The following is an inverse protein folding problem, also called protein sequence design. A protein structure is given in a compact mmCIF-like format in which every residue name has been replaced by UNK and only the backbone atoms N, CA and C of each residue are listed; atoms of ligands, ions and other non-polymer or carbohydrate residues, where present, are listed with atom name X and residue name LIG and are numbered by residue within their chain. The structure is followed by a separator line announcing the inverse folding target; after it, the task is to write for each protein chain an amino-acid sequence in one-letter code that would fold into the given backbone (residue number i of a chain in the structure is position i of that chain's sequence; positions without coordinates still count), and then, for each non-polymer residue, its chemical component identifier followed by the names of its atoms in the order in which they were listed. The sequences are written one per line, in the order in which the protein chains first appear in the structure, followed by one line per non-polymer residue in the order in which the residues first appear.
data_IF_778320516300
#
_entry.id   IF_778320516300
#
_cell.length_a   1.000
_cell.length_b   1.000
_cell.length_c   1.000
_cell.angle_alpha   90.00
_cell.angle_beta   90.00
_cell.angle_gamma   90.00
#
_symmetry.space_group_name_H-M   'P 1'
#
loop_
_entity.id
_entity.type
_entity.pdbx_description
1 polymer ?
#
# COMPACT_ATOMS: atom_id res chain seq x y z
N UNK A 1 -49.04 34.37 -44.43
CA UNK A 1 -48.71 33.00 -44.20
C UNK A 1 -47.68 32.41 -43.88
N UNK A 2 -46.43 32.76 -44.79
CA UNK A 2 -44.85 32.55 -45.05
C UNK A 2 -44.47 32.68 -43.61
N UNK A 3 -44.66 33.90 -43.41
CA UNK A 3 -43.90 34.38 -41.60
C UNK A 3 -44.42 33.47 -40.68
N UNK A 4 -45.57 32.24 -40.43
CA UNK A 4 -45.80 31.65 -39.53
C UNK A 4 -45.11 30.43 -39.07
N UNK A 5 -44.96 30.10 -40.51
CA UNK A 5 -43.81 28.74 -40.87
C UNK A 5 -42.69 28.51 -40.53
N UNK A 6 -42.30 29.81 -40.04
CA UNK A 6 -40.32 29.83 -40.17
C UNK A 6 -40.23 29.74 -38.71
N UNK A 7 -40.99 30.66 -38.11
CA UNK A 7 -40.97 30.14 -36.61
C UNK A 7 -41.15 29.11 -35.48
N UNK A 8 -41.73 28.12 -36.23
CA UNK A 8 -42.10 26.67 -35.96
C UNK A 8 -40.79 25.60 -35.96
N UNK A 9 -40.17 25.98 -37.02
CA UNK A 9 -38.75 25.14 -37.51
C UNK A 9 -37.82 25.32 -36.30
N UNK A 10 -37.24 26.78 -36.15
CA UNK A 10 -36.33 27.53 -35.44
C UNK A 10 -36.77 26.85 -33.95
N UNK A 11 -37.72 26.83 -33.57
CA UNK A 11 -38.52 26.12 -32.16
C UNK A 11 -38.21 25.10 -32.22
N UNK A 12 -38.30 24.04 -32.93
CA UNK A 12 -38.25 22.16 -32.99
C UNK A 12 -36.82 21.80 -32.96
N UNK A 13 -35.79 23.01 -34.08
CA UNK A 13 -34.44 22.71 -33.80
C UNK A 13 -33.82 23.37 -32.53
N UNK A 14 -34.26 24.27 -31.91
CA UNK A 14 -33.85 24.56 -30.57
C UNK A 14 -34.04 23.52 -29.37
N UNK A 15 -35.06 22.79 -29.56
CA UNK A 15 -35.45 21.52 -28.94
C UNK A 15 -35.14 20.54 -28.87
N UNK A 16 -34.65 19.71 -30.13
CA UNK A 16 -33.80 19.11 -30.26
C UNK A 16 -32.18 19.13 -29.99
N UNK A 17 -31.65 20.41 -29.73
CA UNK A 17 -30.27 20.50 -29.15
C UNK A 17 -29.97 20.48 -27.31
N UNK A 18 -31.27 20.86 -26.82
CA UNK A 18 -31.39 20.30 -25.48
C UNK A 18 -31.72 19.23 -25.28
N UNK A 19 -31.55 18.00 -25.90
CA UNK A 19 -32.33 17.02 -25.44
C UNK A 19 -31.31 15.45 -25.65
N UNK A 20 -29.65 16.09 -26.38
CA UNK A 20 -28.57 15.55 -25.79
C UNK A 20 -27.93 15.79 -24.54
N UNK A 21 -28.08 16.09 -23.56
CA UNK A 21 -27.16 15.80 -22.32
C UNK A 21 -28.45 14.79 -21.35
N UNK A 22 -28.62 13.58 -22.33
CA UNK A 22 -28.84 12.49 -21.34
C UNK A 22 -27.73 12.25 -20.35
N UNK A 23 -27.66 13.14 -18.94
CA UNK A 23 -26.88 12.70 -17.96
C UNK A 23 -26.53 12.03 -17.93
N UNK A 24 -25.09 10.53 -17.75
CA UNK A 24 -24.28 9.69 -17.84
C UNK A 24 -24.77 9.19 -16.27
N UNK A 25 -25.50 8.49 -15.96
CA UNK A 25 -25.81 8.15 -14.20
C UNK A 25 -24.16 8.27 -14.00
N UNK A 26 -24.02 8.97 -12.57
CA UNK A 26 -22.92 9.01 -11.99
C UNK A 26 -22.42 7.92 -11.28
N UNK A 27 -20.99 7.27 -11.67
CA UNK A 27 -20.80 5.88 -11.33
C UNK A 27 -20.14 6.26 -9.74
N UNK A 28 -20.75 5.35 -9.15
CA UNK A 28 -19.61 5.34 -7.41
C UNK A 28 -19.01 4.18 -7.59
N UNK A 29 -18.05 4.52 -6.71
CA UNK A 29 -16.42 3.75 -6.49
C UNK A 29 -16.58 3.72 -5.66
N UNK A 30 -16.14 2.71 -4.79
CA UNK A 30 -15.30 2.09 -3.39
C UNK A 30 -13.70 2.47 -3.64
N UNK A 31 -12.78 3.15 -2.95
CA UNK A 31 -11.08 3.16 -2.64
C UNK A 31 -11.60 2.75 -1.48
N UNK A 32 -11.15 1.58 -0.94
CA UNK A 32 -10.43 0.85 0.41
C UNK A 32 -9.66 0.94 0.80
N UNK A 33 -9.00 1.29 2.05
CA UNK A 33 -7.59 0.78 2.61
C UNK A 33 -7.43 1.14 4.13
N UNK A 34 -6.55 0.41 4.89
CA UNK A 34 -6.51 0.05 6.10
C UNK A 34 -5.25 1.48 7.02
N UNK A 35 -5.00 2.00 6.57
CA UNK A 35 -4.74 2.98 6.69
C UNK A 35 -5.43 4.20 7.71
N UNK A 36 -4.70 5.08 8.58
CA UNK A 36 -4.95 6.18 9.36
C UNK A 36 -5.74 7.41 8.51
N UNK A 37 -6.47 8.04 9.07
CA UNK A 37 -6.86 9.39 8.51
C UNK A 37 -5.79 10.49 8.22
N UNK A 38 -4.72 10.48 9.23
CA UNK A 38 -4.22 11.15 9.00
C UNK A 38 -2.52 10.83 8.66
N UNK A 39 -2.70 9.95 8.03
CA UNK A 39 -1.67 9.06 7.02
C UNK A 39 -1.62 9.89 5.30
N UNK A 40 -0.75 10.16 4.93
CA UNK A 40 -0.29 10.32 3.56
C UNK A 40 -1.20 9.77 2.54
N UNK A 41 -1.45 8.72 2.55
CA UNK A 41 -2.15 7.50 1.83
C UNK A 41 -3.54 8.07 1.97
N UNK A 42 -4.05 8.07 3.06
CA UNK A 42 -5.34 8.56 3.01
C UNK A 42 -5.90 10.13 2.48
N UNK A 43 -4.94 10.81 3.16
CA UNK A 43 -4.98 12.34 2.15
C UNK A 43 -4.94 12.92 0.78
N UNK A 44 -3.62 11.75 0.28
CA UNK A 44 -3.69 11.52 -1.14
C UNK A 44 -4.59 11.14 -2.00
N UNK A 45 -5.12 9.88 -1.48
CA UNK A 45 -6.67 9.14 -1.80
C UNK A 45 -7.97 9.84 -1.84
N UNK A 46 -7.80 11.31 -1.02
CA UNK A 46 -9.36 11.74 -0.82
C UNK A 46 -8.94 12.98 -2.50
N UNK A 47 -7.80 13.34 -2.19
CA UNK A 47 -7.54 14.58 -3.18
C UNK A 47 -7.75 13.94 -4.68
N UNK A 48 -6.69 12.44 -4.63
CA UNK A 48 -6.84 11.91 -6.14
C UNK A 48 -8.80 11.52 -6.27
N UNK A 49 -9.06 10.98 -5.44
CA UNK A 49 -10.84 11.14 -5.66
C UNK A 49 -11.24 12.19 -6.61
N UNK A 50 -11.35 13.42 -5.38
CA UNK A 50 -12.07 14.31 -6.12
C UNK A 50 -11.17 14.65 -7.21
N UNK A 51 -10.12 14.83 -7.88
CA UNK A 51 -9.66 14.80 -8.78
C UNK A 51 -10.00 14.14 -9.92
N UNK A 52 -9.68 12.73 -9.86
CA UNK A 52 -10.60 11.91 -10.89
C UNK A 52 -12.23 12.57 -10.97
N UNK A 53 -12.87 12.86 -10.23
CA UNK A 53 -14.49 13.37 -10.12
C UNK A 53 -14.04 14.61 -11.27
N UNK A 54 -13.09 15.77 -11.20
CA UNK A 54 -12.90 16.99 -11.52
C UNK A 54 -12.80 16.90 -13.25
N UNK A 55 -11.41 15.47 -13.50
CA UNK A 55 -11.08 15.56 -14.66
C UNK A 55 -11.72 14.36 -15.54
N UNK A 56 -12.55 13.99 -15.10
CA UNK A 56 -14.14 13.26 -15.65
C UNK A 56 -15.24 14.13 -16.11
N UNK A 57 -15.24 15.33 -15.15
CA UNK A 57 -16.33 15.93 -15.43
C UNK A 57 -17.77 15.04 -14.83
N UNK A 58 -17.41 15.02 -14.00
CA UNK A 58 -18.56 13.88 -12.74
C UNK A 58 -18.80 12.72 -13.22
N UNK A 59 -18.36 12.18 -14.30
CA UNK A 59 -18.89 10.52 -14.36
C UNK A 59 -18.52 9.49 -13.25
N UNK A 60 -17.69 9.80 -12.55
CA UNK A 60 -17.20 9.00 -11.15
C UNK A 60 -17.48 10.12 -10.14
N UNK A 61 -17.64 9.04 -9.19
CA UNK A 61 -17.62 9.81 -7.74
C UNK A 61 -16.84 8.52 -7.00
N UNK A 62 -15.66 8.96 -6.31
CA UNK A 62 -15.27 8.09 -5.30
C UNK A 62 -15.31 7.77 -3.98
N UNK A 63 -15.71 7.33 -2.87
CA UNK A 63 -15.99 6.98 -2.18
C UNK A 63 -14.46 6.76 -1.10
N UNK A 64 -13.55 7.00 -0.17
CA UNK A 64 -13.06 6.46 -0.03
C UNK A 64 -12.73 6.01 1.62
N UNK A 65 -12.51 4.98 1.85
CA UNK A 65 -13.13 4.29 3.28
C UNK A 65 -11.66 3.80 3.97
N UNK A 66 -11.06 4.59 4.73
CA UNK A 66 -10.22 4.23 5.40
C UNK A 66 -10.00 3.33 6.42
N UNK A 67 -9.09 3.34 7.65
CA UNK A 67 -8.82 2.64 8.51
C UNK A 67 -9.39 1.47 8.61
N UNK A 68 -9.63 0.83 7.82
CA UNK A 68 -10.18 -0.85 7.84
C UNK A 68 -11.58 -1.17 7.44
N UNK A 69 -12.56 0.59 7.49
CA UNK A 69 -14.25 0.35 7.56
C UNK A 69 -15.02 -0.32 6.46
N UNK A 70 -14.35 -1.12 5.66
CA UNK A 70 -14.74 -2.21 4.75
C UNK A 70 -14.08 -3.62 4.62
N UNK A 71 -13.47 -3.87 5.85
CA UNK A 71 -12.72 -5.07 6.69
C UNK A 71 -11.25 -4.98 6.54
N UNK A 72 -10.40 -5.70 6.90
CA UNK A 72 -9.22 -6.39 7.23
C UNK A 72 -8.29 -6.22 5.24
N UNK A 73 -6.67 -6.15 5.34
CA UNK A 73 -6.04 -5.78 4.44
C UNK A 73 -6.19 -7.40 3.51
N UNK A 74 -6.31 -8.32 3.97
CA UNK A 74 -7.19 -9.82 3.18
C UNK A 74 -8.28 -9.21 2.53
N UNK A 75 -9.28 -8.97 2.82
CA UNK A 75 -10.43 -8.84 3.00
C UNK A 75 -11.00 -7.36 1.49
N UNK A 76 -10.02 -6.86 1.46
CA UNK A 76 -10.34 -5.76 0.54
C UNK A 76 -9.62 -6.22 -0.39
N UNK A 77 -8.46 -6.97 -0.46
CA UNK A 77 -7.81 -7.64 -1.62
C UNK A 77 -8.64 -9.04 -2.07
N UNK A 78 -9.45 -9.44 -1.64
CA UNK A 78 -10.65 -10.11 -1.88
C UNK A 78 -12.27 -9.52 -2.41
N UNK A 79 -11.67 -8.41 -1.79
CA UNK A 79 -12.98 -7.53 -2.73
C UNK A 79 -13.22 -7.51 -3.58
N UNK A 80 -11.65 -7.26 -4.12
CA UNK A 80 -11.92 -6.78 -5.41
C UNK A 80 -12.13 -7.90 -6.44
N UNK A 81 -11.98 -8.90 -6.19
CA UNK A 81 -12.29 -10.04 -7.29
C UNK A 81 -13.92 -10.41 -6.60
N UNK A 82 -14.66 -10.01 -5.67
CA UNK A 82 -15.64 -10.46 -5.60
C UNK A 82 -16.61 -9.04 -6.04
N UNK A 83 -15.92 -7.23 -6.41
CA UNK A 83 -16.61 -6.97 -7.06
C UNK A 83 -17.38 -6.03 -5.62
N UNK A 84 -16.86 -6.22 -4.09
CA UNK A 84 -17.26 -5.30 -3.34
C UNK A 84 -16.57 -3.99 -3.00
N UNK A 85 -15.34 -3.67 -3.41
CA UNK A 85 -14.65 -2.94 -3.63
C UNK A 85 -13.96 -2.55 -5.12
N UNK A 86 -13.65 -1.22 -5.84
CA UNK A 86 -13.65 -1.31 -6.92
C UNK A 86 -11.95 -0.97 -7.15
N UNK A 87 -11.58 -0.01 -5.82
CA UNK A 87 -9.82 0.23 -5.65
C UNK A 87 -9.41 0.21 -4.09
N UNK A 88 -8.25 -0.16 -4.42
CA UNK A 88 -7.11 -0.37 -2.55
C UNK A 88 -5.87 -0.08 -2.76
N UNK A 89 -5.35 0.33 -1.44
CA UNK A 89 -4.30 0.37 -1.38
C UNK A 89 -3.44 -0.82 -0.21
N UNK A 90 -2.99 -1.22 -1.01
CA UNK A 90 -1.91 -2.30 -0.40
C UNK A 90 -0.85 -2.74 -1.09
N UNK A 91 -0.11 -3.76 0.08
CA UNK A 91 1.13 -4.59 0.00
C UNK A 91 1.53 -5.39 -0.97
N UNK A 92 2.20 -5.70 -2.46
CA UNK A 92 2.59 -6.18 -2.49
C UNK A 92 2.48 -8.17 -2.33
N UNK A 93 2.88 -8.10 -0.61
CA UNK A 93 2.67 -9.27 0.41
C UNK A 93 1.35 -9.71 0.19
N UNK A 94 0.28 -8.93 0.19
CA UNK A 94 -1.02 -9.30 0.26
C UNK A 94 -1.22 -9.65 -1.24
N UNK A 95 -0.89 -8.83 -2.32
CA UNK A 95 -1.06 -9.51 -4.04
C UNK A 95 -0.24 -10.60 -4.04
N UNK A 96 0.78 -10.84 -3.73
CA UNK A 96 1.08 -12.25 -3.63
C UNK A 96 0.41 -13.54 -3.39
N UNK A 97 -0.56 -13.57 -2.58
CA UNK A 97 -1.55 -14.33 -2.31
C UNK A 97 -2.40 -14.94 -3.55
N UNK A 98 -2.07 -14.06 -4.52
CA UNK A 98 -2.80 -14.17 -5.62
C UNK A 98 -1.83 -14.83 -6.63
N UNK A 99 -0.58 -14.18 -6.42
CA UNK A 99 0.54 -14.60 -7.80
C UNK A 99 1.66 -14.28 -6.97
N UNK A 100 2.36 -15.06 -6.34
CA UNK A 100 3.07 -15.24 -5.36
C UNK A 100 4.81 -14.43 -5.68
N UNK A 101 4.80 -14.82 -7.04
CA UNK A 101 6.14 -13.65 -7.77
C UNK A 101 5.86 -12.46 -7.12
N UNK A 102 5.18 -11.68 -7.00
CA UNK A 102 5.03 -10.11 -6.48
C UNK A 102 5.93 -9.75 -5.70
N UNK A 103 5.79 -10.99 -4.24
CA UNK A 103 5.61 -10.90 -3.45
C UNK A 103 7.56 -11.05 -3.16
N UNK A 104 8.29 -11.16 -3.83
CA UNK A 104 9.61 -11.00 -3.45
C UNK A 104 10.55 -9.33 -2.69
N UNK A 105 9.74 -8.54 -3.73
CA UNK A 105 9.54 -7.15 -2.99
C UNK A 105 9.25 -7.06 -1.78
N UNK A 106 8.72 -7.93 -0.92
CA UNK A 106 9.10 -8.07 0.43
C UNK A 106 9.71 -8.99 1.09
N UNK A 107 10.58 -10.12 0.46
CA UNK A 107 11.96 -10.96 1.03
C UNK A 107 12.78 -9.57 1.43
N UNK A 108 13.27 -10.12 3.18
CA UNK A 108 13.89 -9.11 3.70
C UNK A 108 15.15 -8.59 3.49
N UNK A 109 15.92 -7.31 3.32
CA UNK A 109 16.45 -6.46 2.81
C UNK A 109 16.38 -6.81 1.58
N UNK A 110 15.73 -6.75 0.39
CA UNK A 110 15.08 -6.69 -0.88
C UNK A 110 15.94 -5.38 -1.71
N UNK A 111 15.13 -4.24 -1.01
CA UNK A 111 15.82 -2.95 -1.30
C UNK A 111 16.98 -2.08 -0.10
N UNK A 112 18.01 -1.69 -1.20
CA UNK A 112 18.81 -1.01 -0.22
C UNK A 112 18.29 0.74 0.93
N UNK A 113 17.08 1.29 -0.33
CA UNK A 113 16.77 2.37 0.31
C UNK A 113 15.69 2.71 -0.45
N UNK A 114 14.97 4.01 -0.14
CA UNK A 114 13.84 4.70 -0.95
C UNK A 114 14.26 4.65 -2.70
N UNK A 115 15.01 5.13 -3.07
CA UNK A 115 15.44 5.73 -3.96
C UNK A 115 15.94 4.28 -5.36
N UNK A 116 16.29 2.94 -4.12
CA UNK A 116 15.99 1.86 -4.99
C UNK A 116 15.19 1.42 -5.44
N UNK A 117 14.41 1.39 -4.17
CA UNK A 117 12.53 0.80 -4.83
C UNK A 117 11.90 1.96 -5.47
N UNK A 118 12.27 3.30 -5.60
CA UNK A 118 11.88 4.06 -6.69
C UNK A 118 12.36 3.67 -8.12
N UNK A 119 13.52 3.34 -8.30
CA UNK A 119 13.98 3.17 -9.28
C UNK A 119 13.54 1.72 -10.16
N UNK A 120 13.41 0.70 -8.71
CA UNK A 120 12.88 -0.74 -9.56
C UNK A 120 11.40 -0.75 -10.09
N UNK A 121 10.39 0.77 -9.76
CA UNK A 121 8.74 0.75 -9.80
C UNK A 121 9.15 1.16 -11.62
N UNK A 122 10.24 1.43 -12.23
CA UNK A 122 10.66 2.01 -13.58
C UNK A 122 11.25 0.64 -14.30
N UNK A 123 11.88 -0.42 -13.93
CA UNK A 123 12.25 -1.57 -14.43
C UNK A 123 11.61 -2.10 -15.18
N UNK A 124 12.40 -3.41 -15.74
CA UNK A 124 11.40 -3.92 -16.90
C UNK A 124 10.82 -5.18 -16.27
N UNK A 125 12.21 -5.42 -14.30
CA UNK A 125 11.40 -6.84 -13.58
C UNK A 125 9.94 -6.60 -12.61
N UNK A 126 9.67 -4.59 -12.94
CA UNK A 126 8.73 -4.39 -12.36
C UNK A 126 7.52 -4.54 -13.20
N UNK A 127 7.66 -4.19 -14.68
CA UNK A 127 6.59 -4.54 -15.60
C UNK A 127 6.24 -6.05 -15.59
N UNK A 128 7.43 -7.01 -15.67
CA UNK A 128 7.20 -8.33 -15.72
C UNK A 128 6.43 -8.52 -14.44
N UNK A 129 6.73 -8.41 -13.23
CA UNK A 129 5.49 -8.65 -12.42
C UNK A 129 4.66 -7.91 -12.05
N UNK A 130 3.93 -6.84 -12.37
CA UNK A 130 2.47 -6.68 -12.54
C UNK A 130 1.86 -7.03 -13.51
N UNK A 131 2.28 -6.93 -14.39
CA UNK A 131 1.93 -7.81 -15.71
C UNK A 131 1.36 -9.22 -15.47
N UNK A 132 2.81 -9.87 -14.63
CA UNK A 132 2.39 -11.50 -14.15
C UNK A 132 1.06 -11.48 -13.13
N UNK A 133 1.06 -10.39 -12.76
CA UNK A 133 0.02 -10.18 -11.30
C UNK A 133 -1.52 -9.72 -12.22
N UNK A 134 -1.03 -9.35 -13.17
CA UNK A 134 -2.73 -8.44 -14.00
C UNK A 134 -2.99 -9.67 -14.69
N UNK A 135 -2.27 -10.55 -15.34
CA UNK A 135 -2.24 -11.78 -16.13
C UNK A 135 -3.38 -12.68 -15.68
N UNK A 136 -2.98 -12.82 -13.87
CA UNK A 136 -3.31 -13.91 -13.10
C UNK A 136 -4.60 -13.51 -12.57
N UNK A 137 -4.49 -11.79 -12.68
CA UNK A 137 -6.20 -11.74 -11.19
C UNK A 137 -6.82 -11.25 -12.38
N UNK A 138 -6.25 -10.13 -13.36
CA UNK A 138 -7.10 -8.99 -14.31
C UNK A 138 -7.29 -8.24 -13.67
N UNK A 139 -6.38 -7.56 -11.90
CA UNK A 139 -6.52 -6.39 -11.83
C UNK A 139 -5.03 -5.98 -11.85
N UNK A 140 -5.29 -4.36 -11.64
CA UNK A 140 -4.25 -3.48 -12.46
C UNK A 140 -3.73 -2.70 -11.22
N UNK A 141 -2.30 -2.70 -11.56
CA UNK A 141 -1.48 -2.24 -10.59
C UNK A 141 -0.84 -0.93 -11.58
N UNK A 142 -1.74 0.02 -10.82
CA UNK A 142 -1.20 1.62 -11.54
C UNK A 142 -0.50 2.61 -11.09
N UNK A 143 -0.80 2.40 -9.45
CA UNK A 143 0.38 3.42 -8.74
C UNK A 143 1.17 2.63 -7.48
N UNK A 144 2.43 3.27 -7.71
CA UNK A 144 3.16 2.79 -6.20
C UNK A 144 3.31 3.51 -4.75
N UNK A 145 3.36 3.73 -3.92
CA UNK A 145 4.00 4.56 -3.13
C UNK A 145 4.80 3.97 -2.17
N UNK A 146 5.84 4.44 -1.95
CA UNK A 146 7.11 4.32 -1.01
C UNK A 146 5.93 4.89 0.64
N UNK A 147 6.21 3.34 1.45
CA UNK A 147 5.48 3.30 2.61
C UNK A 147 6.55 3.99 3.71
N UNK A 148 7.68 3.66 3.54
CA UNK A 148 8.73 3.71 4.38
C UNK A 148 9.60 2.74 4.68
N UNK A 149 11.12 2.68 5.44
CA UNK A 149 11.39 1.77 6.28
C UNK A 149 10.91 1.19 7.26
N UNK A 150 10.83 -0.21 7.38
CA UNK A 150 9.85 -0.63 8.39
C UNK A 150 11.06 -1.50 9.44
N UNK A 151 10.67 -0.99 10.86
CA UNK A 151 11.45 -1.00 11.96
C UNK A 151 10.90 -1.72 12.93
N UNK A 152 11.45 -2.55 13.97
CA UNK A 152 10.65 -3.29 15.12
C UNK A 152 10.77 -2.11 15.90
N UNK A 153 9.16 -2.29 16.45
CA UNK A 153 9.02 -1.37 18.29
C UNK A 153 8.78 -2.76 19.34
N UNK A 154 9.32 -2.71 20.25
CA UNK A 154 9.20 -3.53 21.23
C UNK A 154 8.97 -3.08 22.97
N UNK A 155 8.45 -4.36 23.58
CA UNK A 155 9.26 -3.65 25.37
C UNK A 155 9.74 -4.08 26.14
N UNK A 156 11.22 -4.87 25.36
CA UNK A 156 11.93 -5.16 25.53
C UNK A 156 13.29 -4.86 24.93
N UNK A 157 14.95 -4.71 25.06
CA UNK A 157 15.74 -4.33 24.22
C UNK A 157 15.87 -5.21 23.49
N UNK A 158 16.49 -4.94 22.31
CA UNK A 158 16.90 -5.83 21.09
C UNK A 158 18.42 -5.00 20.36
N UNK A 159 19.29 -5.58 20.42
CA UNK A 159 20.60 -5.12 19.69
C UNK A 159 21.11 -6.17 18.69
N UNK A 160 21.02 -7.32 18.80
CA UNK A 160 21.17 -8.42 18.25
C UNK A 160 20.26 -9.15 17.72
N UNK A 161 20.42 -10.07 16.69
CA UNK A 161 19.32 -11.18 16.10
C UNK A 161 18.54 -12.09 17.52
N UNK A 162 19.52 -12.56 17.83
CA UNK A 162 19.25 -13.41 19.42
C UNK A 162 18.92 -12.88 20.28
N UNK A 163 18.31 -11.62 20.52
CA UNK A 163 17.68 -10.84 21.74
C UNK A 163 16.02 -11.20 21.30
N UNK A 164 15.71 -11.39 20.03
CA UNK A 164 14.30 -11.41 19.25
C UNK A 164 14.29 -12.65 20.11
N UNK A 165 14.78 -14.20 20.50
CA UNK A 165 14.42 -15.67 21.23
C UNK A 165 13.40 -15.78 21.53
N UNK A 166 12.48 -15.96 21.23
CA UNK A 166 10.66 -16.24 22.11
C UNK A 166 10.44 -14.85 22.53
N UNK A 167 10.57 -13.49 21.58
CA UNK A 167 9.92 -12.86 21.74
C UNK A 167 8.26 -12.75 20.73
N UNK A 168 7.09 -12.57 21.91
CA UNK A 168 6.12 -12.42 20.83
C UNK A 168 5.94 -11.22 20.29
N UNK A 169 5.82 -12.04 19.03
CA UNK A 169 5.73 -10.13 18.07
C UNK A 169 4.78 -10.65 17.19
N UNK A 170 3.62 -9.30 16.99
CA UNK A 170 2.75 -9.27 16.38
C UNK A 170 3.51 -8.87 14.39
N UNK A 171 2.74 -9.82 13.60
CA UNK A 171 3.15 -9.57 12.32
C UNK A 171 1.71 -9.43 11.42
N UNK A 172 1.49 -8.28 10.11
CA UNK A 172 0.60 -8.86 9.05
C UNK A 172 0.31 -10.20 8.50
N UNK A 173 -0.79 -10.70 8.74
CA UNK A 173 -0.72 -12.37 7.89
C UNK A 173 -0.28 -12.74 6.49
N UNK A 174 0.87 -12.26 6.60
CA UNK A 174 1.67 -12.90 4.78
C UNK A 174 2.85 -13.44 5.60
N UNK A 175 2.94 -14.33 4.41
CA UNK A 175 4.22 -15.20 5.12
C UNK A 175 5.78 -13.97 4.93
N UNK A 176 6.15 -13.15 4.11
CA UNK A 176 7.24 -12.31 3.91
C UNK A 176 7.65 -11.60 5.12
N UNK A 177 6.26 -11.51 6.16
CA UNK A 177 6.68 -10.38 7.25
C UNK A 177 7.10 -11.27 8.50
N UNK A 178 7.17 -12.55 8.28
CA UNK A 178 7.40 -13.79 9.30
C UNK A 178 8.67 -13.98 9.34
N UNK A 179 9.25 -13.87 8.34
CA UNK A 179 10.88 -14.26 7.50
C UNK A 179 11.81 -13.78 8.75
N UNK A 180 12.02 -12.49 8.34
CA UNK A 180 13.07 -11.58 9.63
C UNK A 180 12.74 -12.29 10.94
N UNK A 181 11.38 -12.19 11.70
CA UNK A 181 11.51 -12.54 13.18
C UNK A 181 11.82 -13.91 13.56
N UNK A 182 11.30 -15.13 12.53
CA UNK A 182 11.59 -16.32 12.76
C UNK A 182 12.48 -16.09 12.54
N UNK A 183 13.56 -16.18 11.84
CA UNK A 183 15.15 -16.21 11.37
C UNK A 183 15.89 -15.52 12.66
N UNK A 184 15.49 -14.86 13.67
CA UNK A 184 15.53 -14.50 14.74
C UNK A 184 14.91 -15.08 16.35
N UNK A 185 14.38 -16.01 15.76
CA UNK A 185 13.49 -16.83 17.07
C UNK A 185 12.51 -16.66 17.21
N UNK A 186 12.10 -15.31 17.02
CA UNK A 186 10.73 -14.73 17.62
C UNK A 186 9.26 -15.84 17.24
N UNK A 187 8.68 -15.82 18.23
CA UNK A 187 7.46 -15.85 18.06
C UNK A 187 6.11 -15.29 17.92
N UNK A 188 5.95 -15.48 16.15
CA UNK A 188 5.19 -14.27 15.38
C UNK A 188 4.00 -14.91 15.59
N UNK A 189 2.87 -13.35 15.68
CA UNK A 189 1.28 -14.13 15.79
C UNK A 189 1.22 -12.96 14.82
N UNK A 190 0.31 -13.65 13.74
CA UNK A 190 -0.88 -12.52 12.65
C UNK A 190 -1.70 -12.11 12.90
N UNK A 191 -1.82 -11.25 13.27
CA UNK A 191 -2.61 -10.07 13.33
C UNK A 191 -3.27 -8.85 12.45
N UNK A 192 -4.44 -8.83 12.25
CA UNK A 192 -5.13 -7.57 11.60
C UNK A 192 -4.52 -6.52 12.31
N UNK A 193 -4.29 -5.19 11.69
CA UNK A 193 -3.56 -4.00 11.39
C UNK A 193 -4.51 -3.45 12.48
N UNK A 194 -5.97 -3.06 12.42
CA UNK A 194 -6.86 -2.68 13.07
C UNK A 194 -6.65 -3.09 14.51
N UNK A 195 -6.53 -3.91 15.47
CA UNK A 195 -6.36 -4.89 16.44
C UNK A 195 -4.93 -4.62 17.12
N UNK A 196 -3.25 -3.98 16.18
CA UNK A 196 -2.60 -4.26 16.75
C UNK A 196 -2.42 -3.32 17.98
N UNK A 197 -2.72 -2.05 18.33
CA UNK A 197 -2.76 -1.51 19.31
C UNK A 197 -2.96 -2.02 20.74
N UNK A 198 -4.60 -2.58 20.57
CA UNK A 198 -4.66 -3.27 21.71
C UNK A 198 -4.09 -4.53 22.05
N UNK A 199 -3.65 -5.48 21.02
CA UNK A 199 -2.60 -6.34 21.66
C UNK A 199 -1.29 -6.07 22.23
N UNK A 200 -0.69 -5.10 21.68
CA UNK A 200 0.49 -4.10 22.55
C UNK A 200 0.08 -3.77 23.91
N UNK A 201 -1.04 -2.94 24.06
CA UNK A 201 -1.59 -2.89 25.40
C UNK A 201 -1.69 -3.65 26.22
N UNK A 202 -2.19 -4.65 25.88
CA UNK A 202 -2.71 -5.70 26.54
C UNK A 202 -1.67 -7.38 27.13
N UNK A 203 -0.40 -6.96 26.25
CA UNK A 203 0.34 -7.19 26.55
C UNK A 203 0.29 -8.83 25.83
N UNK A 204 -0.61 -9.26 24.86
CA UNK A 204 -1.02 -10.22 24.03
C UNK A 204 0.11 -10.55 23.37
N UNK A 205 1.14 -9.53 22.54
CA UNK A 205 2.06 -9.35 22.20
C UNK A 205 2.99 -8.33 22.40
N UNK A 206 4.32 -8.51 23.01
CA UNK A 206 5.67 -7.53 23.19
C UNK A 206 6.05 -7.03 21.94
N UNK A 207 6.38 -6.80 20.68
CA UNK A 207 6.72 -6.46 19.68
C UNK A 207 6.00 -6.53 18.59
N UNK A 208 6.23 -5.67 17.77
CA UNK A 208 5.28 -5.31 16.48
C UNK A 208 6.22 -4.69 15.24
N UNK A 209 6.05 -4.73 13.92
CA UNK A 209 7.02 -4.15 13.13
C UNK A 209 6.23 -3.47 12.03
N UNK A 210 6.85 -2.12 11.78
CA UNK A 210 6.25 -1.13 10.61
C UNK A 210 7.37 0.38 10.60
N UNK A 211 6.93 0.95 9.60
CA UNK A 211 7.11 2.25 9.03
C UNK A 211 7.18 3.26 10.49
N UNK A 212 8.22 4.28 10.66
CA UNK A 212 8.31 4.60 11.55
C UNK A 212 7.01 5.53 11.96
N UNK A 213 6.17 6.00 10.32
CA UNK A 213 5.14 7.40 10.48
C UNK A 213 3.92 6.50 10.91
N UNK A 214 3.84 5.06 10.58
CA UNK A 214 2.71 4.45 10.99
C UNK A 214 2.64 4.16 12.38
N UNK A 215 4.12 3.63 12.47
CA UNK A 215 4.32 3.63 13.85
C UNK A 215 3.96 5.21 15.19
N UNK A 216 4.16 6.06 14.39
CA UNK A 216 3.23 7.21 15.05
C UNK A 216 1.61 7.63 14.68
N UNK A 217 1.45 6.77 13.64
CA UNK A 217 0.12 7.49 13.47
C UNK A 217 -1.05 6.89 13.90
N UNK A 218 -0.12 5.56 14.04
CA UNK A 218 -1.46 4.55 14.95
C UNK A 218 -0.62 4.58 16.65
N UNK A 219 0.05 5.48 17.26
CA UNK A 219 0.39 5.78 18.69
C UNK A 219 0.90 4.38 19.42
N UNK A 220 1.41 3.73 18.70
CA UNK A 220 2.24 2.55 19.22
C UNK A 220 3.35 2.68 20.02
N UNK A 221 4.19 3.84 20.11
CA UNK A 221 4.92 4.85 20.97
C UNK A 221 4.06 4.54 22.82
N UNK A 222 2.98 4.85 22.30
CA UNK A 222 2.35 4.78 23.87
C UNK A 222 2.79 3.49 24.49
N UNK A 223 2.34 2.29 23.92
CA UNK A 223 2.39 1.13 24.74
C UNK A 223 3.61 0.39 24.23
N UNK A 224 4.38 0.77 23.67
CA UNK A 224 5.85 0.40 23.51
C UNK A 224 7.34 1.43 24.12
N UNK A 225 8.31 0.79 24.43
CA UNK A 225 9.61 1.15 25.00
C UNK A 225 10.56 1.48 24.35
N UNK A 226 10.81 0.99 23.22
CA UNK A 226 12.29 0.91 22.48
C UNK A 226 11.92 0.61 20.62
N UNK A 227 11.95 1.74 20.11
CA UNK A 227 12.44 1.15 18.62
C UNK A 227 13.94 1.07 17.96
N UNK A 228 13.82 -0.19 17.38
CA UNK A 228 15.33 -0.87 17.04
C UNK A 228 15.08 -0.72 15.57
N UNK A 229 16.33 -0.34 15.13
CA UNK A 229 16.32 0.48 13.63
C UNK A 229 16.41 -0.61 12.78
N UNK A 230 15.66 -2.22 12.72
CA UNK A 230 15.89 -2.89 12.02
C UNK A 230 16.04 -2.55 9.97
N UNK A 231 15.12 -2.11 9.60
CA UNK A 231 15.29 -1.29 8.51
C UNK A 231 15.52 -2.98 7.16
N UNK A 232 14.22 -4.22 8.08
CA UNK A 232 14.46 -5.12 7.12
C UNK A 232 13.76 -4.88 5.86
N UNK A 233 12.48 -4.23 5.98
CA UNK A 233 11.95 -4.00 4.55
C UNK A 233 11.47 -2.60 4.33
N UNK A 234 12.56 -2.38 3.03
CA UNK A 234 11.87 -1.22 2.42
C UNK A 234 10.39 -1.20 1.92
N UNK A 235 9.46 -0.50 2.44
CA UNK A 235 8.37 -0.77 2.32
C UNK A 235 7.10 -0.11 1.10
N UNK A 236 6.25 -0.31 0.51
CA UNK A 236 5.84 0.17 -0.80
C UNK A 236 4.13 -0.44 -1.15
N UNK A 237 3.79 0.52 -0.86
CA UNK A 237 2.11 0.08 -1.25
C UNK A 237 1.79 0.63 -2.96
N UNK A 238 0.82 -0.46 -2.92
CA UNK A 238 0.26 -0.57 -4.27
C UNK A 238 -1.24 0.04 -4.38
N UNK A 239 -1.68 1.31 -5.69
CA UNK A 239 -2.94 1.85 -5.71
C UNK A 239 -3.07 0.15 -6.86
N UNK A 240 -4.38 -0.44 -6.44
CA UNK A 240 -4.75 -1.18 -7.28
C UNK A 240 -6.22 -1.07 -7.61
N UNK A 241 -6.52 -1.33 -9.49
CA UNK A 241 -8.01 -1.27 -10.03
C UNK A 241 -8.38 -2.49 -10.40
N UNK A 242 -9.94 -2.46 -9.52
CA UNK A 242 -10.49 -4.07 -10.16
C UNK A 242 -10.48 -4.31 -11.57
N UNK A 243 -10.10 -5.57 -12.18
CA UNK A 243 -10.60 -5.82 -13.23
C UNK A 243 -11.94 -5.35 -13.63
N UNK A 244 -12.94 -5.49 -13.54
CA UNK A 244 -14.35 -5.42 -13.47
C UNK A 244 -14.53 -3.56 -13.71
N UNK A 245 -13.60 -2.96 -12.75
CA UNK A 245 -14.04 -1.41 -12.72
C UNK A 245 -13.09 -0.62 -14.34
N UNK A 246 -11.84 -1.72 -14.55
CA UNK A 246 -10.72 -1.42 -15.53
C UNK A 246 -11.32 -1.24 -17.07
N UNK A 247 -12.37 -2.98 -17.18
CA UNK A 247 -13.03 -3.07 -18.45
C UNK A 247 -14.24 -1.96 -18.38
N UNK A 248 -14.61 -1.26 -17.74
CA UNK A 248 -15.55 -0.73 -18.01
C UNK A 248 -14.89 0.83 -18.56
N UNK A 249 -13.73 1.20 -17.86
CA UNK A 249 -13.44 2.87 -18.15
C UNK A 249 -12.92 2.78 -19.89
N UNK A 250 -13.25 3.44 -20.59
CA UNK A 250 -12.27 4.13 -21.39
C UNK A 250 -11.14 4.26 -21.72
N UNK A 251 -10.40 4.41 -22.62
CA UNK A 251 -9.24 4.73 -22.81
C UNK A 251 -9.06 5.66 -21.89
N UNK A 252 -9.37 6.73 -22.27
CA UNK A 252 -9.45 8.56 -21.95
C UNK A 252 -9.24 8.36 -20.25
N UNK A 253 -10.46 7.76 -19.90
CA UNK A 253 -10.76 7.48 -18.36
C UNK A 253 -9.51 6.58 -17.61
N UNK A 254 -8.87 5.04 -18.46
CA UNK A 254 -8.02 4.56 -17.82
C UNK A 254 -6.33 5.30 -17.90
N UNK A 255 -6.26 6.48 -18.42
CA UNK A 255 -5.29 7.53 -18.20
C UNK A 255 -5.16 8.24 -17.62
N UNK A 256 -6.71 9.08 -17.18
CA UNK A 256 -7.10 10.26 -15.88
C UNK A 256 -6.75 9.37 -14.77
N UNK A 257 -7.30 8.05 -14.53
CA UNK A 257 -7.15 7.32 -13.32
C UNK A 257 -5.71 6.96 -13.01
N UNK A 258 -4.93 6.54 -13.82
CA UNK A 258 -3.70 6.24 -13.71
C UNK A 258 -2.85 7.11 -13.27
N UNK A 259 -2.68 8.66 -14.15
CA UNK A 259 -2.04 10.07 -13.97
C UNK A 259 -2.07 10.84 -12.88
N UNK A 260 -3.32 10.28 -11.77
CA UNK A 260 -3.89 11.78 -10.56
C UNK A 260 -3.69 10.34 -9.67
N UNK A 261 -3.86 8.88 -10.00
CA UNK A 261 -3.37 7.83 -8.82
C UNK A 261 -1.31 7.99 -8.97
N UNK A 262 -1.15 8.01 -10.09
CA UNK A 262 0.69 8.27 -9.95
C UNK A 262 0.88 10.07 -9.35
N UNK A 263 0.31 11.21 -9.35
CA UNK A 263 0.50 12.45 -9.09
C UNK A 263 0.01 11.96 -7.18
N UNK A 264 -1.01 11.58 -7.35
CA UNK A 264 -1.04 11.01 -5.49
C UNK A 264 -0.28 10.50 -4.96
N UNK A 265 0.07 9.37 -5.57
CA UNK A 265 1.35 8.57 -4.52
C UNK A 265 2.78 8.72 -4.64
N UNK A 266 2.92 10.04 -5.37
CA UNK A 266 4.47 10.93 -5.61
C UNK A 266 4.15 11.75 -4.20
N UNK A 267 2.74 12.56 -4.40
CA UNK A 267 2.94 14.06 -3.24
C UNK A 267 2.79 12.80 -1.87
N UNK A 268 2.47 11.49 -1.42
CA UNK A 268 2.46 10.51 -0.23
C UNK A 268 3.53 10.57 -0.25
N UNK A 269 4.58 9.69 -1.26
CA UNK A 269 5.75 9.69 -0.78
C UNK A 269 7.03 10.67 -0.77
N UNK A 270 6.75 12.04 -1.24
CA UNK A 270 7.11 13.13 -0.87
C UNK A 270 6.77 12.93 0.91
N UNK A 271 5.54 13.35 1.24
CA UNK A 271 5.42 13.27 2.43
C UNK A 271 6.03 12.57 3.78
N UNK A 272 5.68 10.99 3.24
CA UNK A 272 6.48 9.95 4.10
C UNK A 272 8.06 10.49 4.18
N UNK A 273 8.51 10.56 3.15
CA UNK A 273 10.18 10.78 3.17
C UNK A 273 10.91 11.83 3.83
N UNK A 274 9.81 13.22 3.78
CA UNK A 274 10.25 14.09 4.65
C UNK A 274 9.78 14.04 6.43
N UNK A 275 8.39 13.19 6.54
CA UNK A 275 8.36 12.61 7.80
C UNK A 275 8.88 11.76 8.65
N UNK A 276 9.32 10.91 7.26
CA UNK A 276 10.40 9.79 8.58
C UNK A 276 11.36 10.38 8.98
N UNK A 277 11.86 10.91 8.43
CA UNK A 277 13.48 11.80 8.70
C UNK A 277 13.15 12.21 9.64
N UNK A 278 12.05 12.62 10.91
CA UNK A 278 11.66 13.80 11.90
C UNK A 278 11.35 12.73 13.20
N UNK A 279 11.50 11.07 12.82
CA UNK A 279 10.84 10.42 13.74
C UNK A 279 11.55 9.80 15.07
N UNK A 280 12.90 9.48 14.36
CA UNK A 280 13.39 9.07 15.09
C UNK A 280 13.71 9.76 16.77
N UNK A 281 14.39 11.20 16.27
CA UNK A 281 13.80 12.01 17.40
C UNK A 281 12.81 12.57 18.09
N UNK A 282 11.57 12.45 17.10
CA UNK A 282 10.40 12.65 18.36
C UNK A 282 10.41 10.98 18.93
N UNK A 283 10.62 9.76 18.66
CA UNK A 283 10.73 8.98 19.69
C UNK A 283 11.35 8.82 20.87
N UNK A 284 12.55 9.66 20.57
CA UNK A 284 13.77 10.12 21.59
C UNK A 284 12.26 10.73 22.50
N UNK A 285 12.43 12.33 22.25
CA UNK A 285 11.39 13.12 22.58
C UNK A 285 10.06 12.39 23.65
N UNK A 286 9.35 11.49 23.03
CA UNK A 286 8.56 10.65 23.66
C UNK A 286 8.95 9.77 24.81
N UNK A 287 9.92 9.61 25.20
CA UNK A 287 10.88 8.56 26.08
C UNK A 287 11.45 7.27 25.40
N UNK A 288 11.06 6.90 24.57
CA UNK A 288 11.90 5.70 24.34
C UNK A 288 12.70 5.71 23.55
N UNK A 289 13.69 4.46 23.90
CA UNK A 289 14.71 3.99 23.36
C UNK A 289 14.86 3.54 22.08
N UNK A 290 15.21 4.61 21.45
CA UNK A 290 15.63 4.24 19.90
C UNK A 290 17.02 3.57 19.59
N UNK A 291 17.76 2.28 19.18
CA UNK A 291 18.59 1.34 19.04
C UNK A 291 18.79 1.11 17.65
N UNK A 292 20.29 1.41 17.39
CA UNK A 292 20.76 1.44 15.99
C UNK A 292 21.63 -0.17 16.47
N UNK A 293 20.75 -1.25 15.19
CA UNK A 293 21.80 -2.18 15.18
C UNK A 293 23.04 -2.31 13.71
N UNK A 294 23.35 -3.41 13.68
CA UNK A 294 24.18 -4.15 12.56
C UNK A 294 23.21 -5.18 11.76
N UNK A 295 22.86 -4.66 10.89
CA UNK A 295 22.01 -5.14 9.36
C UNK A 295 21.90 -5.72 9.37
N UNK A 296 23.64 -6.04 8.92
CA UNK A 296 24.13 -7.45 8.15
C UNK A 296 23.81 -8.79 8.85
N UNK A 297 24.04 -8.43 10.10
CA UNK A 297 23.74 -9.93 11.64
C UNK A 297 22.50 -10.48 10.87
N UNK A 298 21.67 -9.27 10.88
CA UNK A 298 20.20 -9.84 10.88
C UNK A 298 19.38 -10.34 9.32
N UNK A 299 20.27 -9.43 8.41
CA UNK A 299 20.29 -9.94 6.43
C UNK A 299 20.66 -11.28 6.55
N UNK A 300 22.05 -11.75 6.85
CA UNK A 300 22.80 -12.34 6.48
C UNK A 300 22.35 -13.46 7.54
N UNK A 301 21.61 -13.42 8.95
CA UNK A 301 20.95 -14.90 9.26
C UNK A 301 19.08 -15.04 8.32
N UNK A 302 18.80 -14.23 7.88
CA UNK A 302 17.83 -14.21 7.44
C UNK A 302 18.31 -15.10 6.00
N UNK A 303 18.75 -14.46 5.44
CA UNK A 303 19.30 -15.48 4.02
C UNK A 303 19.67 -16.90 4.10
N UNK A 304 20.50 -17.08 5.27
CA UNK A 304 21.00 -18.35 5.89
C UNK A 304 19.74 -19.37 6.14
N UNK A 305 18.91 -18.80 6.46
CA UNK A 305 17.43 -19.82 7.43
C UNK A 305 16.23 -19.66 6.13
N UNK A 306 16.28 -18.94 5.39
CA UNK A 306 14.99 -18.36 4.87
C UNK A 306 14.86 -18.73 3.55
N UNK A 307 14.60 -19.83 2.45
CA UNK A 307 14.85 -19.53 1.42
C UNK A 307 13.96 -19.18 0.59
N UNK A 308 13.87 -18.64 -0.98
CA UNK A 308 12.77 -17.52 -1.81
C UNK A 308 11.83 -19.02 -2.12
N UNK A 309 12.20 -20.35 -2.02
CA UNK A 309 10.80 -21.28 -2.43
C UNK A 309 10.15 -21.61 -1.62
N UNK A 310 10.97 -21.27 0.04
CA UNK A 310 9.41 -21.64 1.24
C UNK A 310 8.35 -20.33 0.74
N UNK A 311 8.21 -19.25 -0.20
CA UNK A 311 7.29 -18.14 0.27
C UNK A 311 6.99 -18.85 -1.61
N UNK A 312 7.32 -19.49 -2.67
CA UNK A 312 6.97 -19.38 -4.15
C UNK A 312 7.85 -18.68 -4.95
N UNK A 313 8.75 -17.81 -3.97
CA UNK A 313 9.66 -16.27 -5.05
C UNK A 313 10.40 -17.02 -6.00
N UNK A 314 10.79 -16.24 -6.98
CA UNK A 314 11.81 -16.50 -7.86
C UNK A 314 13.15 -16.29 -7.31
N UNK A 315 14.07 -16.60 -7.09
CA UNK A 315 15.62 -15.86 -6.78
C UNK A 315 16.11 -14.67 -7.82
N UNK A 316 15.44 -15.14 -8.99
CA UNK A 316 16.37 -14.73 -10.67
C UNK A 316 15.75 -12.91 -10.73
N UNK A 317 13.99 -13.03 -9.85
CA UNK A 317 13.40 -11.52 -9.88
C UNK A 317 14.16 -10.91 -8.60
N UNK A 318 14.59 -11.61 -7.71
CA UNK A 318 15.18 -10.81 -6.76
C UNK A 318 16.94 -10.60 -7.19
N UNK A 319 17.67 -11.31 -7.70
CA UNK A 319 18.88 -10.79 -8.72
C UNK A 319 18.90 -10.05 -9.63
N UNK A 320 17.96 -9.86 -10.55
CA UNK A 320 17.28 -8.93 -11.48
C UNK A 320 16.84 -7.28 -10.45
N UNK A 321 16.43 -7.45 -9.16
CA UNK A 321 15.93 -6.25 -8.31
C UNK A 321 17.09 -5.64 -7.76
N UNK A 322 18.36 -6.48 -7.40
CA UNK A 322 19.37 -6.40 -7.04
C UNK A 322 19.99 -5.29 -8.05
N UNK A 323 20.26 -5.94 -9.33
CA UNK A 323 20.81 -5.21 -10.36
C UNK A 323 20.57 -3.82 -10.82
N UNK A 324 19.33 -3.83 -10.65
CA UNK A 324 18.79 -2.30 -10.55
C UNK A 324 19.38 -0.88 -10.03
N UNK A 325 20.25 0.29 -10.36
CA UNK A 325 21.06 0.94 -10.27
C UNK A 325 19.51 2.47 -9.91
#
# INVERSE_FOLDING_TARGET
MLKKLTVVMAASAAALMAATSAGMAQAKLKWAHVYETSEPFHTSSVWAAQEIGKRTNGRYAIDVYPASQLGKEADINQGLSLGSVDIIISGSSFAAKSFPPIGVTYYPYTFRDADHLLAYTKSDVFKDLTKGYEDKTGHHIVAVTYYGVRHTSSNRPIKVCADMKGLKMRVPDVPAYLAMPRACGANTAPIAFAEVYLALQNGTVEAQENPLTTIEAKKFYEVQKHIVLTGHIVDHLNTIISGELWKKLSEEDRKIFTDVMQEASAKATGEIKVNEAKLVDFFKQKGLTVTEINKDEFRDTVIKTTSFESFDYRKADWDRIQAVK
#
